data_IF_032809145817
#
_entry.id   IF_032809145817
#
_cell.length_a   1.000
_cell.length_b   1.000
_cell.length_c   1.000
_cell.angle_alpha   90.00
_cell.angle_beta   90.00
_cell.angle_gamma   90.00
#
_symmetry.space_group_name_H-M   'P 1'
#
loop_
_entity.id
_entity.type
_entity.pdbx_description
1 polymer ?
#
# COMPACT_ATOMS: atom_id res chain seq x y z
N UNK A 1 -11.44 -25.71 4.55
CA UNK A 1 -10.15 -25.56 3.44
C UNK A 1 -10.41 -24.34 2.93
N UNK A 2 -9.02 -23.68 2.63
CA UNK A 2 -9.18 -21.69 2.40
C UNK A 2 -8.56 -21.85 1.46
N UNK A 3 -9.01 -21.48 -0.03
CA UNK A 3 -8.82 -20.83 -0.95
C UNK A 3 -8.97 -19.47 -1.61
N UNK A 4 -8.30 -18.13 -1.17
CA UNK A 4 -8.72 -16.85 -1.85
C UNK A 4 -8.21 -16.53 -2.62
N UNK A 5 -8.52 -15.26 -3.53
CA UNK A 5 -8.09 -14.75 -4.56
C UNK A 5 -8.40 -13.67 -4.30
N UNK A 6 -7.36 -12.50 -4.56
CA UNK A 6 -7.82 -10.88 -4.89
C UNK A 6 -7.80 -9.98 -6.32
N UNK A 7 -7.91 -9.43 -6.88
CA UNK A 7 -7.71 -8.74 -7.55
C UNK A 7 -7.01 -7.92 -7.44
N UNK A 8 -5.73 -7.27 -7.88
CA UNK A 8 -4.61 -6.55 -7.27
C UNK A 8 -4.29 -5.50 -9.03
N UNK A 9 -4.93 -4.76 -8.85
CA UNK A 9 -4.08 -3.15 -10.03
C UNK A 9 -3.23 -2.74 -9.72
N UNK A 10 -1.73 -3.17 -10.27
CA UNK A 10 -0.55 -3.06 -10.18
C UNK A 10 -0.44 -1.28 -11.12
N UNK A 11 0.81 -1.00 -10.73
CA UNK A 11 1.32 0.49 -11.06
C UNK A 11 0.81 1.09 -12.38
N UNK A 12 1.02 -0.38 -13.51
CA UNK A 12 0.84 0.24 -14.61
C UNK A 12 -0.37 0.15 -14.93
N UNK A 13 -1.68 -0.08 -14.39
CA UNK A 13 -3.06 -0.40 -14.17
C UNK A 13 -3.33 -1.53 -15.10
N UNK A 14 -2.71 -2.63 -14.97
CA UNK A 14 -2.38 -4.23 -15.03
C UNK A 14 -3.27 -4.69 -13.96
N UNK A 15 -3.90 -5.49 -14.50
CA UNK A 15 -4.43 -6.48 -12.84
C UNK A 15 -4.49 -7.52 -13.05
N UNK A 16 -3.55 -7.90 -11.78
CA UNK A 16 -3.16 -9.89 -11.27
C UNK A 16 -4.15 -10.18 -10.40
N UNK A 17 -4.44 -11.16 -10.92
CA UNK A 17 -5.21 -12.52 -9.71
C UNK A 17 -4.19 -12.84 -8.61
N UNK A 18 -4.44 -12.79 -7.55
CA UNK A 18 -3.27 -13.25 -6.61
C UNK A 18 -4.32 -14.33 -5.92
N UNK A 19 -4.11 -15.63 -5.80
CA UNK A 19 -4.54 -16.73 -5.06
C UNK A 19 -3.18 -17.20 -4.07
N UNK A 20 -4.13 -17.69 -3.17
CA UNK A 20 -3.79 -18.39 -1.87
C UNK A 20 -4.62 -19.70 -1.88
N UNK A 21 -3.52 -20.70 -1.74
CA UNK A 21 -4.45 -21.90 -1.36
C UNK A 21 -3.94 -22.44 0.60
N UNK A 22 -4.66 -22.67 1.13
CA UNK A 22 -4.04 -23.18 2.52
C UNK A 22 -4.64 -24.46 2.72
N UNK A 23 -3.97 -24.95 2.46
CA UNK A 23 -4.77 -27.01 3.51
C UNK A 23 -5.19 -26.99 4.74
N UNK A 24 -6.29 -27.27 4.95
CA UNK A 24 -7.10 -27.02 6.21
C UNK A 24 -6.22 -28.24 7.47
N UNK A 25 -6.10 -29.44 6.71
CA UNK A 25 -5.18 -30.19 7.53
C UNK A 25 -3.55 -30.40 7.55
N UNK A 26 -3.33 -30.13 6.03
CA UNK A 26 -1.98 -30.46 6.05
C UNK A 26 -1.23 -28.52 6.06
N UNK A 27 -1.57 -27.82 6.05
CA UNK A 27 -0.93 -26.30 6.43
C UNK A 27 0.19 -26.56 5.16
N UNK A 28 -0.28 -27.16 4.07
CA UNK A 28 0.66 -26.35 2.92
C UNK A 28 0.00 -25.72 2.04
N UNK A 29 0.85 -24.56 1.42
CA UNK A 29 0.02 -23.17 0.78
C UNK A 29 0.84 -23.58 -0.61
N UNK A 30 -0.09 -23.30 -1.44
CA UNK A 30 0.38 -22.51 -2.88
C UNK A 30 0.08 -21.50 -3.02
N UNK A 31 0.87 -20.33 -3.31
CA UNK A 31 0.60 -18.96 -3.68
C UNK A 31 0.31 -18.56 -5.42
N UNK A 32 -0.10 -18.64 -5.89
CA UNK A 32 -0.47 -18.31 -7.61
C UNK A 32 -0.41 -16.49 -7.49
N UNK A 33 0.14 -16.25 -8.78
CA UNK A 33 -0.30 -15.47 -9.82
C UNK A 33 -0.79 -15.19 -11.36
N UNK A 34 -2.02 -15.12 -11.63
CA UNK A 34 -2.73 -15.10 -13.15
C UNK A 34 -2.32 -16.63 -13.42
N UNK A 35 -2.76 -17.79 -12.71
CA UNK A 35 -2.48 -19.29 -12.80
C UNK A 35 -0.82 -19.60 -12.77
N UNK A 36 -0.32 -18.89 -12.29
CA UNK A 36 0.97 -19.59 -12.65
C UNK A 36 1.65 -19.54 -10.59
N UNK A 37 2.16 -20.58 -10.37
CA UNK A 37 2.69 -21.00 -8.94
C UNK A 37 3.94 -20.09 -9.14
N UNK A 38 4.17 -19.07 -8.14
CA UNK A 38 4.96 -18.47 -7.55
C UNK A 38 5.65 -19.02 -5.62
N UNK A 39 5.08 -19.23 -4.81
CA UNK A 39 5.66 -20.28 -4.06
C UNK A 39 4.45 -21.20 -3.62
N UNK A 40 5.49 -22.30 -3.08
CA UNK A 40 5.08 -23.52 -2.12
C UNK A 40 5.50 -24.04 -1.02
N UNK A 41 4.89 -23.90 -0.16
CA UNK A 41 5.10 -24.20 1.34
C UNK A 41 4.70 -25.51 1.93
N UNK A 42 5.76 -25.96 2.88
CA UNK A 42 4.26 -26.76 3.57
C UNK A 42 4.68 -27.02 5.12
N UNK A 43 3.44 -27.07 5.33
CA UNK A 43 3.18 -27.66 6.81
C UNK A 43 3.28 -25.87 7.47
N UNK A 44 2.97 -24.61 7.23
CA UNK A 44 2.73 -23.81 7.58
C UNK A 44 1.40 -23.06 8.66
N UNK A 45 2.24 -23.47 9.86
CA UNK A 45 1.15 -23.50 10.66
C UNK A 45 0.89 -22.37 11.53
N UNK A 46 1.82 -21.44 11.71
CA UNK A 46 2.03 -20.25 11.57
C UNK A 46 1.95 -19.29 10.94
N UNK A 47 1.81 -17.53 11.71
CA UNK A 47 2.37 -16.12 10.43
C UNK A 47 2.98 -16.41 9.75
N UNK A 48 2.94 -16.12 8.53
CA UNK A 48 3.66 -16.03 7.68
C UNK A 48 3.01 -15.04 6.49
N UNK A 49 4.10 -14.33 5.60
CA UNK A 49 3.99 -12.97 4.93
C UNK A 49 4.64 -13.57 3.89
N UNK A 50 4.15 -13.41 2.06
CA UNK A 50 4.60 -13.92 1.18
C UNK A 50 4.49 -12.32 0.33
N UNK A 51 6.11 -12.21 0.09
CA UNK A 51 5.95 -10.52 -0.80
C UNK A 51 6.83 -11.07 -2.19
N UNK A 52 6.29 -10.48 -2.72
CA UNK A 52 5.75 -10.09 -4.39
C UNK A 52 5.92 -9.23 -5.45
N UNK A 53 6.90 -8.46 -6.30
CA UNK A 53 6.51 -7.52 -7.38
C UNK A 53 5.48 -7.90 -8.00
N UNK A 54 4.35 -7.12 -8.22
CA UNK A 54 3.44 -6.79 -9.51
C UNK A 54 3.30 -5.73 -10.06
N UNK A 55 4.47 -5.97 -10.91
CA UNK A 55 5.05 -4.80 -11.97
C UNK A 55 6.15 -4.16 -11.08
N UNK A 56 5.87 -2.42 -10.52
CA UNK A 56 6.70 -1.59 -9.35
C UNK A 56 5.66 -1.98 -8.09
N UNK A 57 4.63 -2.55 -7.80
CA UNK A 57 4.25 -2.59 -7.08
C UNK A 57 4.41 -3.91 -5.75
N UNK A 58 5.05 -3.29 -4.59
CA UNK A 58 5.21 -4.68 -3.74
C UNK A 58 3.82 -5.06 -3.00
N UNK A 59 3.50 -6.38 -3.43
CA UNK A 59 2.29 -7.11 -2.58
C UNK A 59 2.66 -8.18 -1.82
N UNK A 60 2.20 -7.83 -0.82
CA UNK A 60 1.91 -8.74 0.49
C UNK A 60 1.00 -9.59 0.79
N UNK A 61 1.03 -11.10 0.49
CA UNK A 61 -0.12 -11.91 0.98
C UNK A 61 -0.12 -11.95 2.87
N UNK A 62 -0.51 -12.12 3.45
CA UNK A 62 -0.64 -12.71 5.02
C UNK A 62 -1.51 -13.61 5.36
N UNK A 63 -0.52 -14.54 5.72
CA UNK A 63 -1.50 -15.65 6.73
C UNK A 63 -1.15 -15.42 7.93
N UNK A 64 -2.44 -14.87 8.94
CA UNK A 64 -2.44 -14.50 10.31
C UNK A 64 -2.76 -15.92 11.17
N UNK A 65 -2.12 -16.43 12.03
CA UNK A 65 -2.58 -17.46 12.98
C UNK A 65 -3.12 -16.87 14.26
N UNK A 66 -4.61 -16.69 14.49
CA UNK A 66 -5.37 -16.13 15.46
C UNK A 66 -5.57 -16.90 16.47
N UNK A 67 -4.71 -18.30 16.47
CA UNK A 67 -4.84 -19.02 17.30
C UNK A 67 -5.99 -20.32 17.19
N UNK A 68 -5.72 -21.22 17.79
CA UNK A 68 -7.08 -22.50 17.64
C UNK A 68 -7.01 -23.37 16.40
N UNK A 69 -6.13 -23.30 15.51
CA UNK A 69 -6.00 -23.13 13.73
C UNK A 69 -6.67 -22.47 13.36
N UNK A 70 -6.95 -21.17 13.79
CA UNK A 70 -7.63 -20.15 13.07
C UNK A 70 -6.68 -19.17 12.47
N UNK A 71 -6.75 -19.22 11.26
CA UNK A 71 -6.41 -18.39 10.24
C UNK A 71 -6.97 -17.17 9.76
N UNK A 72 -6.45 -15.67 9.27
CA UNK A 72 -7.25 -14.94 8.07
C UNK A 72 -6.20 -14.73 7.56
N UNK A 73 -6.41 -14.65 6.29
CA UNK A 73 -5.80 -14.08 5.20
C UNK A 73 -6.22 -12.95 4.34
N UNK A 74 -5.30 -12.22 3.86
CA UNK A 74 -4.88 -10.83 3.69
C UNK A 74 -4.12 -10.56 2.31
N UNK A 75 -4.48 -9.51 1.20
CA UNK A 75 -3.60 -9.11 0.17
C UNK A 75 -3.28 -7.57 0.26
N UNK A 76 -2.05 -7.14 0.50
CA UNK A 76 -2.50 -5.32 0.10
C UNK A 76 -1.19 -5.15 -0.67
N UNK A 77 -1.37 -4.30 -0.92
CA UNK A 77 0.25 -3.57 -1.56
C UNK A 77 0.50 -2.81 -0.04
N UNK A 78 1.90 -3.05 0.12
CA UNK A 78 2.80 -2.43 0.64
C UNK A 78 3.29 -0.85 0.12
N UNK A 79 2.65 -0.12 0.77
CA UNK A 79 3.14 1.36 0.16
C UNK A 79 4.14 2.05 1.50
N UNK A 80 4.77 1.31 2.60
CA UNK A 80 5.19 2.15 3.76
C UNK A 80 7.13 1.37 3.29
N UNK A 81 6.93 0.07 2.39
CA UNK A 81 8.32 -0.49 2.35
C UNK A 81 9.03 0.77 1.44
N UNK A 82 10.40 0.60 1.78
CA UNK A 82 11.58 1.38 0.98
C UNK A 82 11.46 0.89 -0.24
N UNK A 83 10.66 0.96 -1.37
CA UNK A 83 10.92 0.16 -2.79
C UNK A 83 11.40 1.59 -3.66
N UNK A 84 11.71 1.42 -4.50
CA UNK A 84 11.67 2.48 -5.57
C UNK A 84 10.26 3.54 -6.14
N UNK A 85 9.45 2.45 -6.25
CA UNK A 85 7.98 3.57 -6.33
C UNK A 85 7.66 4.36 -5.04
N UNK A 86 7.85 3.53 -3.64
CA UNK A 86 7.49 4.12 -2.62
C UNK A 86 8.11 5.31 -2.58
N UNK A 87 9.45 5.40 -2.54
CA UNK A 87 10.34 6.41 -2.38
C UNK A 87 10.05 8.03 -3.71
N UNK A 88 9.70 7.33 -4.97
CA UNK A 88 9.21 7.90 -5.65
C UNK A 88 7.85 9.17 -5.05
N UNK A 89 7.00 8.24 -4.65
CA UNK A 89 5.48 8.70 -4.38
C UNK A 89 5.91 9.41 -3.16
N UNK A 90 6.75 9.22 -2.20
CA UNK A 90 7.32 9.85 -0.81
C UNK A 90 7.29 11.21 -1.22
N UNK A 91 8.47 11.28 -2.24
CA UNK A 91 9.24 12.65 -2.62
C UNK A 91 8.28 13.80 -3.51
N UNK A 92 7.30 13.43 -4.04
CA UNK A 92 6.78 14.13 -4.78
C UNK A 92 5.50 14.96 -3.87
N UNK A 93 5.02 14.00 -2.71
CA UNK A 93 4.60 14.69 -1.49
C UNK A 93 4.61 15.14 -0.80
N UNK A 94 5.85 15.20 -0.31
CA UNK A 94 7.05 15.92 0.24
C UNK A 94 6.98 17.41 -0.50
N UNK A 95 7.42 17.39 -2.04
CA UNK A 95 7.60 18.47 -2.66
C UNK A 95 6.08 18.78 -2.83
N UNK A 96 4.71 18.50 -3.25
CA UNK A 96 3.49 19.42 -3.10
C UNK A 96 3.15 19.63 -1.57
N UNK A 97 3.57 19.13 -0.57
CA UNK A 97 3.14 20.02 0.82
C UNK A 97 4.29 21.02 1.16
N UNK A 98 5.68 20.92 0.73
CA UNK A 98 6.22 22.06 0.78
C UNK A 98 5.63 23.56 -0.26
N UNK A 99 5.45 22.83 -1.10
CA UNK A 99 4.68 24.06 -2.13
C UNK A 99 3.45 24.37 -1.90
N UNK A 100 2.15 23.80 -1.16
CA UNK A 100 0.95 24.16 -0.66
C UNK A 100 1.25 25.08 0.47
N UNK A 101 2.19 24.50 1.45
CA UNK A 101 2.77 25.99 2.63
C UNK A 101 3.69 26.32 1.97
N UNK A 102 4.35 26.97 1.40
CA UNK A 102 4.76 28.20 0.72
C UNK A 102 3.61 29.18 0.21
N UNK A 103 2.30 28.72 -0.69
CA UNK A 103 1.04 28.98 -1.42
C UNK A 103 0.78 29.91 -0.14
N UNK A 104 0.06 29.09 0.76
CA UNK A 104 -0.22 29.48 2.32
C UNK A 104 0.64 30.66 2.68
N UNK A 105 1.84 30.81 3.22
CA UNK A 105 2.27 31.59 3.59
C UNK A 105 2.03 32.84 2.55
N UNK A 106 2.11 32.52 0.95
CA UNK A 106 2.45 33.87 0.50
C UNK A 106 1.04 34.10 0.25
N UNK A 107 -0.33 33.66 0.48
CA UNK A 107 -1.51 34.22 0.57
C UNK A 107 -1.72 34.85 1.61
N UNK A 108 -1.22 34.49 2.78
CA UNK A 108 -1.90 35.03 4.14
C UNK A 108 -0.93 36.52 4.17
N UNK A 109 0.30 35.91 3.49
CA UNK A 109 1.29 37.83 3.48
C UNK A 109 0.49 38.86 2.33
N UNK A 110 -0.56 38.38 1.53
CA UNK A 110 -0.95 39.35 0.74
C UNK A 110 -1.89 40.03 1.49
N UNK A 111 -3.03 38.95 2.16
CA UNK A 111 -4.33 39.09 2.87
C UNK A 111 -3.59 40.47 3.86
N UNK A 112 -2.53 39.94 4.53
CA UNK A 112 -2.17 40.68 5.74
C UNK A 112 -1.65 42.15 5.54
N UNK A 113 -0.99 42.65 4.19
CA UNK A 113 -0.66 43.55 3.53
C UNK A 113 -2.20 44.42 2.93
N UNK A 114 -2.78 44.13 2.45
CA UNK A 114 -4.33 44.22 1.76
C UNK A 114 -5.26 45.10 3.66
N UNK A 115 -5.26 44.38 4.25
CA UNK A 115 -5.85 44.67 5.60
C UNK A 115 -5.20 45.51 6.24
N UNK A 116 -3.63 45.67 5.79
CA UNK A 116 -3.32 47.12 6.73
C UNK A 116 -3.47 48.18 5.31
N UNK A 117 -3.53 48.14 4.43
CA UNK A 117 -4.02 49.26 3.52
C UNK A 117 -5.16 49.44 3.37
N UNK A 118 -6.33 48.73 3.55
CA UNK A 118 -7.38 49.03 4.33
C UNK A 118 -7.37 50.19 5.28
N UNK A 119 -7.02 49.51 6.03
CA UNK A 119 -6.95 49.86 7.86
C UNK A 119 -6.39 51.60 7.74
N UNK A 120 -5.29 51.69 7.13
CA UNK A 120 -4.70 53.07 6.49
C UNK A 120 -5.52 54.20 5.94
N UNK A 121 -6.33 53.20 5.08
CA UNK A 121 -7.20 53.94 4.35
C UNK A 121 -8.48 54.94 4.89
N UNK A 122 -8.55 54.23 6.29
CA UNK A 122 -9.86 54.91 7.04
C UNK A 122 -9.46 55.56 7.98
N UNK A 123 -8.26 56.37 8.55
CA UNK A 123 -8.15 56.88 9.05
C UNK A 123 -7.44 58.37 8.35
#
# INVERSE_FOLDING_TARGET
>A
MAQHAWNITGHQGNTYKLGLFHGEKTHHVVVHCNNRVIAIDFSVKESKTYSLFLDQELCELTIDHTGNDHYEYNCRINHDAKTPLNEKRRQYREEEAKTERLRLIAAASVAAVMLVWLLGSML
#
